data_IF_883653114972
#
_entry.id   IF_883653114972
#
_cell.length_a   1.000
_cell.length_b   1.000
_cell.length_c   1.000
_cell.angle_alpha   90.00
_cell.angle_beta   90.00
_cell.angle_gamma   90.00
#
_symmetry.space_group_name_H-M   'P 1'
#
loop_
_entity.id
_entity.type
_entity.pdbx_description
1 polymer ?
#
# COMPACT_ATOMS: atom_id res chain seq x y z
N UNK A 1 -19.77 -40.28 2.58
CA UNK A 1 -19.61 -38.94 3.26
C UNK A 1 -19.88 -38.10 2.59
N UNK A 2 -20.47 -36.87 2.95
CA UNK A 2 -21.12 -35.93 2.35
C UNK A 2 -19.80 -35.20 1.81
N UNK A 3 -19.97 -34.61 0.30
CA UNK A 3 -19.18 -33.70 -0.37
C UNK A 3 -19.34 -32.18 0.63
N UNK A 4 -17.59 -32.04 1.50
CA UNK A 4 -17.63 -30.91 1.93
C UNK A 4 -17.76 -29.85 1.02
N UNK A 5 -17.86 -28.43 1.41
CA UNK A 5 -18.47 -27.47 0.32
C UNK A 5 -16.56 -26.62 0.37
N UNK A 6 -16.89 -26.37 -0.78
CA UNK A 6 -15.23 -25.83 -1.24
C UNK A 6 -15.41 -23.95 -1.99
N UNK A 7 -14.11 -23.98 -1.63
CA UNK A 7 -14.52 -22.38 -2.40
C UNK A 7 -14.34 -22.62 -4.06
N UNK A 8 -14.42 -23.71 -4.41
CA UNK A 8 -14.66 -24.00 -5.72
C UNK A 8 -16.62 -24.22 -6.13
N UNK A 9 -17.12 -24.54 -4.86
CA UNK A 9 -18.22 -24.90 -5.10
C UNK A 9 -18.93 -23.22 -4.73
N UNK A 10 -18.30 -22.47 -4.08
CA UNK A 10 -18.76 -21.31 -3.63
C UNK A 10 -18.63 -20.25 -4.53
N UNK A 11 -17.59 -20.45 -5.56
CA UNK A 11 -17.30 -19.34 -6.49
C UNK A 11 -18.58 -19.55 -7.49
N UNK A 12 -18.69 -20.98 -7.79
CA UNK A 12 -19.80 -21.41 -9.20
C UNK A 12 -21.29 -20.82 -8.70
N UNK A 13 -21.23 -21.24 -6.93
CA UNK A 13 -22.86 -20.54 -6.24
C UNK A 13 -23.18 -19.25 -6.48
N UNK A 14 -21.68 -18.21 -6.18
CA UNK A 14 -21.84 -16.98 -6.89
C UNK A 14 -22.38 -16.51 -7.68
N UNK A 15 -21.51 -16.95 -9.08
CA UNK A 15 -21.64 -16.79 -10.71
C UNK A 15 -23.44 -17.00 -11.08
N UNK A 16 -23.67 -18.53 -10.30
CA UNK A 16 -25.15 -18.81 -10.71
C UNK A 16 -25.88 -17.62 -10.96
N UNK A 17 -26.01 -17.37 -8.92
CA UNK A 17 -26.79 -15.90 -8.63
C UNK A 17 -26.39 -14.92 -9.09
N UNK A 18 -25.04 -14.31 -9.50
CA UNK A 18 -24.91 -12.60 -10.26
C UNK A 18 -25.11 -12.76 -11.61
N UNK A 19 -24.51 -13.92 -11.93
CA UNK A 19 -24.55 -14.02 -13.92
C UNK A 19 -23.73 -12.98 -14.59
N UNK A 20 -22.68 -12.60 -13.99
CA UNK A 20 -21.89 -11.12 -14.64
C UNK A 20 -20.61 -11.66 -14.35
N UNK A 21 -19.62 -10.68 -14.85
CA UNK A 21 -18.18 -11.04 -15.05
C UNK A 21 -17.71 -10.44 -13.76
N UNK A 22 -16.86 -10.64 -13.13
CA UNK A 22 -16.74 -10.45 -11.69
C UNK A 22 -14.88 -10.78 -11.37
N UNK A 23 -14.22 -9.62 -10.65
CA UNK A 23 -13.12 -10.05 -10.17
C UNK A 23 -12.89 -11.16 -8.87
N UNK A 24 -11.89 -11.20 -8.51
CA UNK A 24 -12.05 -12.16 -7.22
C UNK A 24 -12.75 -11.98 -6.13
N UNK A 25 -12.43 -10.28 -6.03
CA UNK A 25 -12.20 -9.63 -4.47
C UNK A 25 -13.91 -9.85 -4.92
N UNK A 26 -14.91 -9.28 -5.86
CA UNK A 26 -15.80 -9.32 -6.01
C UNK A 26 -16.79 -10.24 -5.65
N UNK A 27 -16.00 -11.53 -6.26
CA UNK A 27 -16.84 -12.82 -5.91
C UNK A 27 -17.04 -13.38 -4.38
N UNK A 28 -15.63 -12.98 -3.11
CA UNK A 28 -15.97 -13.23 -2.34
C UNK A 28 -16.50 -11.79 -1.09
N UNK A 29 -16.73 -10.51 -1.85
CA UNK A 29 -17.60 -9.93 -1.28
C UNK A 29 -19.05 -10.51 -1.39
N UNK A 30 -19.35 -10.36 -2.58
CA UNK A 30 -21.02 -11.51 -2.79
C UNK A 30 -20.92 -12.78 -1.92
N UNK A 31 -20.06 -13.38 -2.02
CA UNK A 31 -20.19 -14.75 -1.13
C UNK A 31 -20.43 -14.20 0.57
N UNK A 32 -19.83 -13.32 1.04
CA UNK A 32 -20.06 -12.76 2.29
C UNK A 32 -21.51 -12.14 1.98
N UNK A 33 -21.94 -11.37 1.44
CA UNK A 33 -23.08 -10.99 1.08
C UNK A 33 -24.35 -11.84 1.48
N UNK A 34 -23.73 -13.18 0.35
CA UNK A 34 -25.07 -14.25 0.36
C UNK A 34 -24.94 -15.20 1.68
N UNK A 35 -24.09 -14.78 2.62
CA UNK A 35 -23.42 -15.70 3.52
C UNK A 35 -23.30 -17.30 2.71
N UNK A 36 -22.74 -16.90 1.68
CA UNK A 36 -21.77 -18.59 1.66
C UNK A 36 -20.55 -18.87 2.16
N UNK A 37 -20.13 -17.48 2.76
CA UNK A 37 -18.57 -18.02 3.16
C UNK A 37 -18.85 -18.57 4.84
N UNK A 38 -19.69 -18.68 5.06
CA UNK A 38 -20.39 -19.16 6.29
C UNK A 38 -20.49 -21.24 6.34
N UNK A 39 -20.78 -21.36 4.71
CA UNK A 39 -21.14 -22.58 4.27
C UNK A 39 -19.27 -23.76 4.55
N UNK A 40 -18.36 -22.80 4.06
CA UNK A 40 -17.30 -22.63 4.47
C UNK A 40 -16.61 -23.67 5.65
N UNK A 41 -15.73 -24.67 5.86
CA UNK A 41 -15.13 -25.05 6.95
C UNK A 41 -14.17 -24.18 7.82
N UNK A 42 -13.39 -23.69 6.88
CA UNK A 42 -12.58 -22.43 7.02
C UNK A 42 -12.40 -21.58 6.51
N UNK A 43 -11.87 -19.99 6.62
CA UNK A 43 -11.72 -19.15 5.97
C UNK A 43 -10.15 -18.70 6.03
N UNK A 44 -9.29 -19.02 5.47
CA UNK A 44 -7.83 -18.54 5.54
C UNK A 44 -7.94 -16.91 5.43
N UNK A 45 -6.71 -16.55 6.19
CA UNK A 45 -6.51 -14.95 6.11
C UNK A 45 -6.39 -14.40 4.90
N UNK A 46 -6.24 -14.57 3.31
CA UNK A 46 -6.57 -13.73 2.35
C UNK A 46 -8.04 -14.45 1.20
N UNK A 47 -9.11 -14.78 1.74
CA UNK A 47 -9.86 -15.26 1.16
C UNK A 47 -9.81 -15.08 -0.66
N UNK A 48 -10.07 -13.47 -0.77
CA UNK A 48 -10.03 -13.09 -2.13
C UNK A 48 -8.91 -13.41 -3.07
N UNK A 49 -7.51 -13.62 -2.53
CA UNK A 49 -6.51 -14.22 -2.99
C UNK A 49 -6.68 -15.57 -3.31
N UNK A 50 -7.21 -16.50 -2.40
CA UNK A 50 -7.76 -17.69 -2.60
C UNK A 50 -8.66 -18.69 -3.58
N UNK A 51 -10.07 -17.22 -3.66
CA UNK A 51 -10.43 -16.88 -4.97
C UNK A 51 -9.91 -17.23 -6.32
N UNK A 52 -9.04 -16.05 -5.86
CA UNK A 52 -8.12 -15.59 -7.63
C UNK A 52 -7.30 -16.83 -8.01
N UNK A 53 -6.90 -17.75 -6.77
CA UNK A 53 -5.82 -18.93 -7.06
C UNK A 53 -6.33 -19.49 -7.77
N UNK A 54 -7.91 -20.15 -7.06
CA UNK A 54 -8.82 -20.88 -8.15
C UNK A 54 -9.56 -20.76 -9.39
N UNK A 55 -10.05 -19.73 -9.40
CA UNK A 55 -10.22 -19.16 -11.03
C UNK A 55 -8.96 -19.04 -11.81
N UNK A 56 -7.71 -18.66 -11.71
CA UNK A 56 -6.75 -19.17 -12.57
C UNK A 56 -6.35 -20.75 -13.02
N UNK A 57 -5.82 -21.46 -11.40
CA UNK A 57 -5.74 -22.56 -12.03
C UNK A 57 -6.82 -23.84 -12.78
N UNK A 58 -7.86 -23.28 -12.71
CA UNK A 58 -8.89 -23.80 -13.07
C UNK A 58 -8.64 -23.44 -14.64
N UNK A 59 -9.07 -22.15 -15.26
CA UNK A 59 -8.34 -21.33 -16.48
C UNK A 59 -6.92 -22.49 -16.91
N UNK A 60 -5.85 -22.39 -16.03
CA UNK A 60 -4.75 -22.55 -16.79
C UNK A 60 -5.04 -24.19 -17.00
N UNK A 61 -5.54 -24.57 -16.06
CA UNK A 61 -4.95 -26.77 -16.03
C UNK A 61 -6.31 -26.75 -16.94
N UNK A 62 -7.82 -26.62 -17.08
CA UNK A 62 -8.67 -27.28 -17.89
C UNK A 62 -8.49 -26.51 -19.21
N UNK A 63 -8.23 -25.19 -19.70
CA UNK A 63 -8.39 -24.29 -20.73
C UNK A 63 -9.88 -24.26 -21.33
N UNK A 64 -9.76 -25.31 -22.21
CA UNK A 64 -11.35 -25.17 -23.17
C UNK A 64 -12.34 -25.81 -22.12
N UNK A 65 -11.68 -26.80 -21.25
CA UNK A 65 -12.95 -27.30 -20.61
C UNK A 65 -12.92 -26.37 -19.46
N UNK A 66 -12.10 -25.52 -19.31
CA UNK A 66 -12.56 -24.67 -17.85
C UNK A 66 -13.73 -24.26 -17.24
N UNK A 67 -14.32 -24.62 -16.25
CA UNK A 67 -15.56 -24.43 -15.31
C UNK A 67 -15.46 -22.61 -15.53
N UNK A 68 -14.66 -22.03 -15.53
CA UNK A 68 -14.36 -20.26 -15.49
C UNK A 68 -13.76 -19.76 -16.47
N UNK A 69 -14.01 -18.75 -17.46
CA UNK A 69 -13.82 -17.83 -18.73
C UNK A 69 -13.33 -16.64 -17.90
N UNK A 70 -11.96 -16.43 -18.43
CA UNK A 70 -11.75 -15.43 -18.38
C UNK A 70 -11.74 -14.00 -19.22
N UNK A 71 -12.46 -12.97 -18.89
CA UNK A 71 -13.10 -12.29 -19.72
C UNK A 71 -12.61 -11.16 -20.00
N UNK A 72 -11.90 -10.38 -19.16
CA UNK A 72 -11.07 -9.29 -19.14
C UNK A 72 -9.39 -9.54 -18.09
N UNK A 73 -8.55 -8.96 -18.36
CA UNK A 73 -7.08 -8.84 -18.15
C UNK A 73 -6.61 -8.23 -16.75
N UNK A 74 -7.46 -6.48 -17.16
CA UNK A 74 -6.96 -5.70 -16.49
C UNK A 74 -7.98 -4.88 -15.64
N UNK A 75 -8.57 -4.82 -15.06
CA UNK A 75 -8.70 -5.88 -13.77
C UNK A 75 -8.82 -7.33 -14.42
N UNK A 76 -8.41 -8.37 -13.78
CA UNK A 76 -8.93 -9.85 -14.60
C UNK A 76 -10.54 -9.57 -13.81
N UNK A 77 -11.42 -9.84 -15.20
CA UNK A 77 -12.83 -10.72 -14.41
C UNK A 77 -13.19 -11.71 -15.41
N UNK A 78 -13.62 -12.50 -14.78
CA UNK A 78 -13.96 -13.92 -14.61
C UNK A 78 -15.78 -14.33 -15.15
N UNK A 79 -16.20 -15.02 -15.59
CA UNK A 79 -17.12 -15.43 -15.58
C UNK A 79 -17.74 -17.30 -15.87
N UNK A 80 -18.60 -17.72 -15.25
CA UNK A 80 -19.31 -19.29 -15.68
C UNK A 80 -19.19 -19.45 -16.80
N UNK A 81 -18.40 -20.34 -17.47
CA UNK A 81 -18.68 -20.59 -18.87
C UNK A 81 -20.30 -21.33 -19.44
N UNK A 82 -20.91 -21.75 -18.39
CA UNK A 82 -22.32 -22.66 -18.55
C UNK A 82 -23.54 -21.47 -18.87
N UNK A 83 -22.96 -20.27 -18.58
CA UNK A 83 -23.83 -19.02 -19.37
C UNK A 83 -23.64 -18.51 -19.77
N UNK A 84 -23.26 -18.56 -20.75
CA UNK A 84 -22.75 -18.83 -22.70
C UNK A 84 -23.24 -17.35 -22.76
N UNK A 85 -22.82 -16.44 -22.46
CA UNK A 85 -23.36 -14.60 -22.11
C UNK A 85 -22.56 -14.22 -23.48
N UNK A 86 -23.24 -13.67 -24.50
CA UNK A 86 -22.45 -12.78 -25.57
C UNK A 86 -21.57 -11.95 -24.98
N UNK A 87 -20.44 -11.88 -25.85
CA UNK A 87 -19.39 -10.56 -25.96
C UNK A 87 -19.89 -8.98 -25.95
N UNK A 88 -20.98 -8.83 -26.25
CA UNK A 88 -21.37 -7.17 -26.49
C UNK A 88 -21.89 -7.10 -24.63
N UNK A 89 -22.86 -8.14 -24.60
CA UNK A 89 -23.20 -7.87 -22.76
C UNK A 89 -22.13 -8.16 -22.30
N UNK A 90 -21.24 -8.85 -21.80
CA UNK A 90 -20.02 -8.65 -21.08
C UNK A 90 -18.86 -7.44 -21.33
N UNK A 91 -18.81 -6.81 -22.17
CA UNK A 91 -18.31 -5.38 -22.41
C UNK A 91 -18.89 -4.43 -21.94
N UNK A 92 -20.34 -4.37 -22.06
CA UNK A 92 -21.27 -3.40 -21.72
C UNK A 92 -21.22 -3.33 -20.30
N UNK A 93 -21.11 -4.54 -19.59
CA UNK A 93 -21.25 -4.94 -17.79
C UNK A 93 -19.96 -4.91 -17.65
N UNK A 94 -18.74 -4.72 -18.12
CA UNK A 94 -17.56 -4.05 -17.58
C UNK A 94 -17.10 -2.51 -17.74
N UNK A 95 -17.65 -2.17 -18.51
CA UNK A 95 -17.65 -0.53 -18.44
C UNK A 95 -18.82 0.60 -18.02
N UNK A 96 -20.16 -0.46 -18.04
CA UNK A 96 -20.69 0.29 -16.39
C UNK A 96 -19.79 0.21 -15.36
N UNK A 97 -19.36 -1.27 -15.06
CA UNK A 97 -18.74 -1.33 -13.61
C UNK A 97 -17.51 0.03 -13.47
N UNK A 98 -16.59 -0.21 -14.53
CA UNK A 98 -15.57 0.51 -14.73
C UNK A 98 -15.76 2.23 -14.31
N UNK A 99 -16.94 2.69 -15.05
CA UNK A 99 -17.54 4.26 -14.80
C UNK A 99 -18.42 4.34 -13.26
N UNK A 100 -18.60 3.14 -12.58
CA UNK A 100 -18.78 3.14 -11.14
C UNK A 100 -17.74 3.43 -10.72
N UNK A 101 -16.59 2.23 -10.66
CA UNK A 101 -15.65 2.32 -9.58
C UNK A 101 -14.89 3.99 -9.70
N UNK A 102 -15.15 4.39 -10.79
CA UNK A 102 -14.31 5.88 -11.20
C UNK A 102 -14.70 7.13 -10.27
N UNK A 103 -16.23 6.60 -10.27
CA UNK A 103 -17.13 7.47 -9.55
C UNK A 103 -16.69 7.28 -8.13
N UNK A 104 -16.61 6.24 -7.76
CA UNK A 104 -16.73 6.07 -6.00
C UNK A 104 -15.76 6.55 -5.50
N UNK A 105 -14.23 6.50 -6.54
CA UNK A 105 -13.25 6.77 -5.94
C UNK A 105 -12.84 7.81 -5.83
N UNK A 106 -13.59 9.08 -6.53
CA UNK A 106 -13.70 10.72 -6.28
C UNK A 106 -14.43 11.00 -5.04
N UNK A 107 -15.58 9.55 -4.40
CA UNK A 107 -16.52 10.39 -3.73
C UNK A 107 -15.60 9.79 -1.82
N UNK A 108 -14.43 9.39 -1.81
CA UNK A 108 -13.67 9.14 -0.62
C UNK A 108 -13.93 10.42 0.66
N UNK A 109 -14.73 10.45 1.70
CA UNK A 109 -14.81 10.94 2.24
C UNK A 109 -13.60 11.69 3.41
N UNK A 110 -11.98 10.95 2.90
CA UNK A 110 -11.30 11.07 3.40
C UNK A 110 -9.79 11.51 2.23
N UNK A 111 -9.34 12.38 2.57
CA UNK A 111 -7.29 12.44 1.98
C UNK A 111 -6.81 11.69 1.92
N UNK A 112 -5.88 11.89 1.63
CA UNK A 112 -4.22 11.16 1.33
C UNK A 112 -3.82 11.40 2.95
N UNK A 113 -3.69 12.81 3.51
CA UNK A 113 -3.31 13.14 4.56
C UNK A 113 -3.62 12.71 6.15
N UNK A 114 -5.19 12.30 5.64
CA UNK A 114 -5.75 11.25 6.73
C UNK A 114 -5.01 10.24 7.19
N UNK A 115 -4.71 10.00 5.95
CA UNK A 115 -4.03 8.10 6.26
C UNK A 115 -2.29 8.15 6.80
N UNK A 116 -1.77 9.77 7.50
CA UNK A 116 -0.24 10.24 8.02
C UNK A 116 -0.11 9.39 9.22
N UNK A 117 -1.38 9.60 10.37
CA UNK A 117 -1.14 9.34 11.64
C UNK A 117 -1.16 7.47 11.79
N UNK A 118 -2.08 7.03 10.59
CA UNK A 118 -1.94 5.13 10.65
C UNK A 118 -0.17 4.88 10.14
N UNK A 119 0.05 5.38 9.36
CA UNK A 119 1.39 4.96 8.88
C UNK A 119 2.12 5.46 10.34
N UNK A 120 2.57 7.01 10.74
CA UNK A 120 3.32 7.23 11.86
C UNK A 120 3.29 6.04 12.79
N UNK A 121 2.24 5.71 13.04
CA UNK A 121 1.94 4.59 14.47
C UNK A 121 2.59 3.17 14.10
N UNK A 122 2.05 2.77 12.74
CA UNK A 122 2.90 1.56 12.53
C UNK A 122 4.17 1.37 12.25
N UNK A 123 5.00 2.81 11.90
CA UNK A 123 6.53 2.71 11.57
C UNK A 123 7.66 3.15 13.15
N UNK A 124 6.74 3.45 13.59
CA UNK A 124 7.20 4.05 15.27
C UNK A 124 7.22 2.52 15.92
N UNK A 125 6.48 1.99 15.87
CA UNK A 125 6.34 0.41 16.70
C UNK A 125 6.93 -0.41 15.63
N UNK A 126 6.97 -0.96 14.31
CA UNK A 126 7.34 -1.62 13.70
C UNK A 126 8.69 -1.82 13.93
N UNK A 127 9.31 -3.36 14.08
CA UNK A 127 11.07 -3.37 14.65
C UNK A 127 12.22 -2.77 12.84
N UNK A 128 10.96 -3.07 12.00
CA UNK A 128 12.36 -2.91 10.53
C UNK A 128 12.33 -1.17 10.62
N UNK A 129 11.40 -0.17 11.11
CA UNK A 129 11.59 0.81 11.04
C UNK A 129 11.94 1.57 12.16
N UNK A 130 11.23 1.28 13.32
CA UNK A 130 11.31 1.93 14.62
C UNK A 130 11.60 3.08 14.74
N UNK A 131 11.51 4.32 13.98
CA UNK A 131 11.79 5.61 13.13
C UNK A 131 10.46 6.42 13.89
N UNK A 132 11.25 7.20 13.96
CA UNK A 132 10.29 9.00 13.94
C UNK A 132 9.51 9.81 12.69
N UNK A 133 8.95 9.92 12.35
CA UNK A 133 8.43 10.69 11.22
C UNK A 133 8.14 12.07 11.09
N UNK A 134 8.22 12.85 10.15
CA UNK A 134 7.72 14.18 9.88
C UNK A 134 6.85 14.24 8.72
N UNK A 135 5.62 14.77 8.84
CA UNK A 135 4.69 15.30 7.57
C UNK A 135 5.58 16.36 6.89
N UNK A 136 5.78 16.51 5.58
CA UNK A 136 6.24 17.54 4.73
C UNK A 136 5.09 17.73 3.84
N UNK A 137 4.85 19.04 3.98
CA UNK A 137 3.43 20.05 3.11
C UNK A 137 4.23 20.65 2.06
N UNK A 138 4.12 19.72 0.87
CA UNK A 138 3.53 20.41 -0.44
C UNK A 138 3.17 21.51 -0.38
N UNK A 139 2.33 22.03 0.18
CA UNK A 139 1.90 23.24 -0.17
C UNK A 139 2.76 24.63 0.65
N UNK A 140 3.74 24.46 1.62
CA UNK A 140 4.39 25.58 2.24
C UNK A 140 5.73 25.18 1.07
N UNK A 141 6.09 24.59 0.33
CA UNK A 141 6.98 24.96 -0.94
C UNK A 141 7.14 26.31 -1.66
N UNK A 142 8.50 27.12 -1.97
CA UNK A 142 8.44 28.47 -2.13
C UNK A 142 8.27 28.79 -4.04
N UNK A 143 8.50 27.17 -3.89
CA UNK A 143 8.26 27.94 -6.13
C UNK A 143 6.84 26.66 -5.98
N UNK A 144 5.81 27.56 -6.62
CA UNK A 144 4.28 26.67 -6.74
C UNK A 144 4.33 26.73 -8.28
N UNK A 145 5.20 25.91 -8.67
CA UNK A 145 5.03 25.50 -10.38
C UNK A 145 3.87 24.55 -10.05
N UNK A 146 2.83 24.40 -11.09
CA UNK A 146 1.78 23.49 -11.34
C UNK A 146 2.37 22.08 -11.59
N UNK A 147 2.31 21.14 -11.32
CA UNK A 147 2.71 19.90 -12.05
C UNK A 147 4.24 19.25 -11.66
N UNK A 148 4.85 20.30 -11.22
CA UNK A 148 6.98 20.13 -10.94
C UNK A 148 6.41 19.32 -9.38
N UNK A 149 5.66 20.31 -8.32
CA UNK A 149 5.54 19.87 -7.14
C UNK A 149 5.59 18.58 -6.78
N UNK A 150 4.52 17.91 -8.03
CA UNK A 150 3.74 16.39 -7.73
C UNK A 150 4.68 15.21 -7.78
N UNK A 151 6.23 16.09 -7.95
CA UNK A 151 7.10 14.81 -8.64
C UNK A 151 8.81 15.10 -7.77
N UNK A 152 7.93 15.68 -6.92
CA UNK A 152 9.37 16.55 -5.82
C UNK A 152 9.48 16.24 -4.57
N UNK A 153 7.85 16.46 -3.53
CA UNK A 153 8.44 16.34 -1.98
C UNK A 153 7.60 14.47 -2.35
N UNK A 154 8.25 13.70 -0.95
CA UNK A 154 7.56 12.71 -0.23
C UNK A 154 6.54 13.42 0.74
N UNK A 155 5.59 12.52 0.94
CA UNK A 155 4.40 12.93 2.08
C UNK A 155 5.04 12.99 3.28
N UNK A 156 5.72 11.91 3.58
CA UNK A 156 6.27 11.77 5.28
C UNK A 156 7.59 11.16 4.94
N UNK A 157 8.48 11.69 5.48
CA UNK A 157 9.99 11.75 5.78
C UNK A 157 10.08 10.82 7.28
N UNK A 158 11.00 9.81 7.40
CA UNK A 158 11.56 9.33 8.60
C UNK A 158 12.52 8.77 8.38
N UNK A 159 13.48 8.84 9.98
CA UNK A 159 14.09 8.58 10.65
C UNK A 159 14.90 7.69 11.61
N UNK A 160 14.95 6.53 11.80
CA UNK A 160 15.52 5.94 12.64
C UNK A 160 17.13 6.06 13.50
N UNK A 161 16.74 6.57 14.61
CA UNK A 161 17.99 6.79 16.08
C UNK A 161 18.37 5.35 16.65
N UNK A 162 19.79 5.19 16.34
CA UNK A 162 20.31 3.77 16.83
C UNK A 162 20.51 4.38 18.89
N UNK A 163 20.69 5.57 19.06
CA UNK A 163 20.77 5.88 20.52
C UNK A 163 20.47 4.91 21.78
N UNK A 164 19.27 4.15 21.90
CA UNK A 164 18.90 3.32 22.67
C UNK A 164 19.07 1.73 22.73
N UNK A 165 19.84 1.94 21.58
CA UNK A 165 19.61 0.34 21.08
C UNK A 165 21.27 0.20 21.54
N UNK A 166 21.72 0.65 21.72
CA UNK A 166 23.58 0.29 21.81
C UNK A 166 24.01 1.19 22.73
N UNK A 167 25.07 0.66 23.74
CA UNK A 167 25.47 1.25 24.80
C UNK A 167 26.00 2.34 24.69
N UNK A 168 26.81 3.54 25.55
CA UNK A 168 27.68 4.91 24.69
C UNK A 168 29.31 4.17 24.04
N UNK A 169 29.40 3.19 24.35
CA UNK A 169 30.73 2.77 24.22
C UNK A 169 30.87 2.01 22.98
N UNK A 170 29.76 1.65 22.19
CA UNK A 170 29.63 0.66 21.11
C UNK A 170 29.24 1.91 20.07
N UNK A 171 28.30 2.92 20.73
CA UNK A 171 28.16 4.17 19.64
C UNK A 171 29.56 4.69 19.14
N UNK A 172 30.29 4.88 19.92
CA UNK A 172 31.64 5.50 19.93
C UNK A 172 32.35 4.85 18.72
N UNK A 173 32.91 3.67 19.06
CA UNK A 173 33.45 2.81 18.48
C UNK A 173 32.72 2.58 16.65
N UNK A 174 31.16 2.72 16.25
CA UNK A 174 30.48 3.02 15.19
C UNK A 174 31.08 4.36 14.87
N UNK A 175 30.89 5.66 15.13
CA UNK A 175 31.59 6.63 15.07
C UNK A 175 33.11 6.43 14.52
N UNK A 176 34.32 5.89 15.12
CA UNK A 176 35.22 5.57 15.23
C UNK A 176 35.45 5.03 14.28
N UNK A 177 34.64 3.89 13.16
CA UNK A 177 35.04 3.09 12.44
C UNK A 177 33.99 3.59 11.24
N UNK A 178 33.66 4.64 11.19
CA UNK A 178 32.84 5.38 10.61
C UNK A 178 31.78 4.91 9.80
N UNK A 179 30.77 4.35 10.72
CA UNK A 179 29.74 3.27 10.61
C UNK A 179 28.04 4.15 10.70
N UNK A 180 27.65 4.67 9.86
CA UNK A 180 26.46 5.07 10.20
C UNK A 180 25.16 4.20 9.80
N UNK A 181 25.08 4.27 11.80
CA UNK A 181 23.79 3.60 12.07
C UNK A 181 22.37 4.43 11.87
N UNK A 182 22.20 5.30 11.53
CA UNK A 182 20.90 6.67 11.40
C UNK A 182 20.43 5.93 9.56
N UNK A 183 19.27 5.84 9.71
CA UNK A 183 18.89 5.18 8.57
C UNK A 183 17.20 6.69 7.97
N UNK A 184 17.22 7.11 6.87
CA UNK A 184 15.94 7.52 6.82
C UNK A 184 15.34 6.99 6.01
N UNK A 185 14.13 7.27 5.49
CA UNK A 185 13.11 6.78 5.17
C UNK A 185 12.18 7.41 4.16
N UNK A 186 11.64 7.59 3.46
CA UNK A 186 10.78 8.02 2.49
C UNK A 186 9.57 7.84 2.01
N UNK A 187 8.19 8.41 2.38
CA UNK A 187 6.51 7.68 2.26
C UNK A 187 6.25 8.28 1.31
N UNK A 188 5.31 7.74 0.14
CA UNK A 188 4.47 8.37 -0.65
C UNK A 188 3.42 7.84 -0.24
N UNK A 189 2.08 8.11 0.07
CA UNK A 189 0.96 7.75 -0.02
C UNK A 189 -0.08 7.96 -0.53
N UNK A 190 -1.05 6.81 -0.79
CA UNK A 190 -2.14 6.81 -1.68
C UNK A 190 -3.33 5.87 -0.87
N UNK A 191 -4.40 6.09 -0.84
CA UNK A 191 -5.92 5.60 -0.69
C UNK A 191 -5.90 4.18 -0.97
N UNK A 192 -6.00 3.75 -2.52
CA UNK A 192 -6.09 3.25 -3.03
C UNK A 192 -4.46 2.83 -4.13
N UNK A 193 -4.44 1.42 -4.92
CA UNK A 193 -3.89 1.28 -6.20
C UNK A 193 -4.26 0.10 -6.45
N UNK A 194 -4.68 0.08 -7.77
CA UNK A 194 -4.98 -0.63 -8.83
C UNK A 194 -4.53 -0.29 -10.67
N UNK A 195 -4.88 -0.89 -11.28
CA UNK A 195 -4.21 -0.83 -12.71
C UNK A 195 -4.31 0.26 -13.69
N UNK A 196 -5.63 1.05 -13.11
CA UNK A 196 -5.44 2.76 -13.71
C UNK A 196 -4.65 3.38 -13.17
N UNK A 197 -3.99 3.23 -11.88
CA UNK A 197 -3.35 4.13 -11.48
C UNK A 197 -2.14 3.77 -11.18
N UNK A 198 -1.67 2.55 -11.04
CA UNK A 198 -0.34 1.76 -10.75
C UNK A 198 0.88 2.43 -11.08
N UNK A 199 1.24 2.87 -12.81
CA UNK A 199 2.80 3.26 -13.18
C UNK A 199 2.22 5.04 -12.39
N UNK A 200 1.30 4.96 -12.13
CA UNK A 200 1.39 7.06 -12.19
C UNK A 200 2.25 7.11 -10.83
N UNK A 201 1.59 6.41 -9.85
CA UNK A 201 1.53 6.36 -8.12
C UNK A 201 2.96 5.62 -8.09
N UNK A 202 3.45 4.48 -8.69
CA UNK A 202 4.80 4.34 -8.60
C UNK A 202 5.47 4.65 -8.93
N UNK A 203 5.52 5.51 -10.24
CA UNK A 203 6.52 6.57 -10.01
C UNK A 203 6.80 7.71 -10.03
N UNK A 204 5.92 8.43 -8.94
CA UNK A 204 5.43 9.24 -7.69
C UNK A 204 6.42 9.12 -6.94
N UNK A 205 6.14 7.58 -6.54
CA UNK A 205 7.09 7.22 -5.19
C UNK A 205 8.49 7.20 -5.47
N UNK A 206 8.93 6.49 -6.70
CA UNK A 206 10.13 7.06 -7.29
C UNK A 206 10.84 7.66 -7.18
N UNK A 207 9.67 8.48 -7.81
CA UNK A 207 10.69 10.47 -8.15
C UNK A 207 10.66 11.12 -6.51
N UNK A 208 9.67 10.92 -5.60
CA UNK A 208 9.70 11.24 -4.23
C UNK A 208 10.63 11.23 -2.94
N UNK A 209 10.90 9.32 -3.42
CA UNK A 209 11.09 9.15 -2.07
C UNK A 209 12.89 7.59 -2.66
N UNK A 210 13.41 8.08 -3.64
CA UNK A 210 14.45 7.29 -4.51
C UNK A 210 15.62 7.95 -3.25
N UNK A 211 15.47 8.96 -2.98
CA UNK A 211 16.60 9.60 -2.17
C UNK A 211 17.31 9.09 -1.19
N UNK A 212 16.58 8.66 -0.20
CA UNK A 212 16.12 8.37 1.22
C UNK A 212 17.00 6.62 1.01
N UNK A 213 17.70 6.28 2.18
CA UNK A 213 18.08 5.09 2.34
C UNK A 213 17.02 3.77 1.81
N UNK A 214 15.99 3.97 2.33
CA UNK A 214 14.55 2.92 1.57
C UNK A 214 13.29 3.70 1.48
N UNK A 215 12.76 3.59 -0.02
CA UNK A 215 11.53 4.73 -0.21
C UNK A 215 10.31 3.49 -0.53
N UNK A 216 9.25 3.80 0.41
CA UNK A 216 8.04 3.02 -0.07
C UNK A 216 6.69 3.99 -0.54
N UNK A 217 6.17 2.96 -1.17
CA UNK A 217 4.46 3.37 -1.44
C UNK A 217 3.77 2.73 -1.11
N UNK A 218 3.24 3.57 0.28
CA UNK A 218 2.23 2.85 0.77
C UNK A 218 0.94 2.99 0.57
N UNK A 219 -0.05 2.62 0.67
CA UNK A 219 -1.49 2.02 0.36
C UNK A 219 -2.66 1.67 1.67
N UNK A 220 -3.51 2.21 1.33
CA UNK A 220 -4.54 1.62 2.26
C UNK A 220 -5.46 0.33 1.54
N UNK A 221 -5.66 0.39 0.29
CA UNK A 221 -6.05 -0.62 -0.16
C UNK A 221 -5.18 -0.82 -1.44
N UNK A 222 -4.98 -2.07 -1.94
CA UNK A 222 -4.34 -2.59 -2.95
C UNK A 222 -5.07 -3.58 -3.41
N UNK A 223 -4.95 -3.84 -5.03
CA UNK A 223 -5.65 -4.86 -5.87
C UNK A 223 -5.18 -6.11 -5.63
N UNK A 224 -6.29 -7.03 -5.16
CA UNK A 224 -5.80 -8.37 -4.99
C UNK A 224 -5.60 -9.54 -5.85
N UNK A 225 -6.28 -9.39 -7.18
CA UNK A 225 -5.82 -9.98 -8.36
C UNK A 225 -4.10 -10.10 -8.38
N UNK A 226 -4.04 -12.06 -8.69
CA UNK A 226 -2.42 -12.37 -8.74
C UNK A 226 -1.82 -11.48 -9.81
N UNK A 227 -1.96 -11.41 -10.52
CA UNK A 227 -1.37 -10.45 -11.59
C UNK A 227 -1.14 -9.37 -11.51
N UNK A 228 -1.87 -8.81 -10.84
CA UNK A 228 -1.66 -7.16 -10.31
C UNK A 228 -0.57 -7.06 -9.41
N UNK A 229 -0.46 -7.76 -8.43
CA UNK A 229 0.44 -8.19 -6.92
C UNK A 229 1.77 -8.83 -7.66
N UNK A 230 1.61 -9.32 -9.02
CA UNK A 230 3.10 -9.79 -9.71
C UNK A 230 3.41 -8.15 -10.57
N UNK A 231 2.91 -7.90 -10.93
CA UNK A 231 3.17 -6.37 -11.68
C UNK A 231 4.04 -5.49 -10.63
N UNK A 232 2.90 -5.37 -9.30
CA UNK A 232 3.76 -4.46 -8.37
C UNK A 232 5.28 -4.95 -7.81
N UNK A 233 5.10 -6.66 -7.75
CA UNK A 233 6.48 -6.72 -7.37
C UNK A 233 7.53 -6.80 -8.28
N UNK A 234 7.13 -6.55 -10.14
CA UNK A 234 8.15 -6.48 -11.48
C UNK A 234 8.19 -5.54 -10.70
N UNK A 235 7.43 -4.19 -10.38
CA UNK A 235 8.53 -3.05 -10.65
C UNK A 235 8.91 -2.34 -9.17
N UNK A 236 8.49 -3.22 -8.05
CA UNK A 236 9.21 -2.86 -6.66
C UNK A 236 10.51 -3.23 -6.82
N UNK A 237 10.68 -4.28 -7.54
CA UNK A 237 11.94 -5.35 -7.50
C UNK A 237 13.14 -4.21 -8.79
N UNK A 238 12.50 -3.97 -9.78
CA UNK A 238 13.13 -3.09 -11.05
C UNK A 238 14.12 -1.47 -10.72
N UNK A 239 13.22 -1.21 -9.48
CA UNK A 239 13.24 0.47 -9.09
C UNK A 239 13.42 0.69 -7.79
N UNK A 240 13.45 -0.06 -6.97
CA UNK A 240 14.01 -0.47 -5.56
C UNK A 240 12.55 -0.11 -4.61
N UNK A 241 11.90 0.78 -4.86
CA UNK A 241 10.37 1.19 -3.88
C UNK A 241 9.92 0.22 -3.49
N UNK A 242 9.83 0.04 -2.25
CA UNK A 242 8.97 -0.73 -1.37
C UNK A 242 7.51 -0.70 -1.33
N UNK A 243 6.72 -1.64 -0.92
CA UNK A 243 5.18 -1.72 -0.49
C UNK A 243 4.84 -1.64 0.58
N UNK A 244 4.13 -0.72 1.20
CA UNK A 244 3.00 -1.22 2.61
C UNK A 244 1.99 -1.37 2.37
N UNK A 245 1.15 -1.82 2.92
CA UNK A 245 -0.47 -2.07 2.92
C UNK A 245 -0.66 -1.60 4.46
N UNK A 246 -1.24 -0.81 4.88
CA UNK A 246 -1.90 -0.33 6.03
C UNK A 246 -2.79 -1.21 6.48
N UNK A 247 -3.42 -1.77 7.51
CA UNK A 247 -4.62 -2.45 8.35
C UNK A 247 -4.51 -1.73 8.66
N UNK A 248 -6.02 -0.94 8.69
CA UNK A 248 -6.97 0.23 9.71
C UNK A 248 -7.56 -0.59 10.55
N UNK A 249 -7.74 -1.69 10.85
CA UNK A 249 -8.53 -2.27 11.66
C UNK A 249 -7.60 -2.70 12.90
N UNK A 250 -6.40 -3.49 12.33
CA UNK A 250 -5.27 -3.87 12.91
C UNK A 250 -4.05 -2.81 12.54
N UNK A 251 -3.28 -2.06 13.33
CA UNK A 251 -2.21 -1.21 12.57
C UNK A 251 -0.67 -2.30 12.42
N UNK A 252 -0.89 -3.02 13.60
CA UNK A 252 0.20 -3.99 14.04
C UNK A 252 0.16 -5.01 12.70
N UNK A 253 -1.00 -5.33 11.81
CA UNK A 253 -1.40 -6.42 10.92
C UNK A 253 -0.76 -5.99 9.98
N UNK A 254 -0.61 -3.96 9.88
CA UNK A 254 -0.06 -3.58 8.38
C UNK A 254 1.13 -4.32 7.76
N UNK A 255 1.70 -4.47 6.11
CA UNK A 255 2.39 -5.65 5.99
C UNK A 255 3.31 -4.75 4.80
N UNK A 256 4.84 -4.97 4.97
CA UNK A 256 5.53 -4.96 3.45
C UNK A 256 5.43 -5.63 2.94
N UNK A 257 4.40 -5.54 1.62
CA UNK A 257 4.43 -6.82 0.93
C UNK A 257 5.55 -6.88 -0.23
N UNK A 258 6.13 -5.62 -0.81
CA UNK A 258 7.58 -5.84 -1.45
C UNK A 258 8.78 -4.93 -0.30
N UNK A 259 10.05 -5.80 -0.03
CA UNK A 259 10.63 -5.15 0.61
C UNK A 259 11.71 -3.31 -0.20
N UNK A 260 11.40 -2.51 0.24
CA UNK A 260 12.92 -1.33 -0.55
C UNK A 260 13.66 -2.04 -0.91
N UNK A 261 14.71 -1.37 -1.59
CA UNK A 261 16.11 -1.50 -1.72
C UNK A 261 16.81 -0.93 -0.76
N UNK A 262 17.41 -1.01 0.25
CA UNK A 262 18.56 -0.43 0.93
C UNK A 262 19.61 0.13 -0.30
N UNK A 263 19.59 1.27 0.10
CA UNK A 263 20.53 2.30 -0.80
C UNK A 263 21.65 2.73 0.62
N UNK A 264 22.79 2.24 0.17
CA UNK A 264 23.83 2.54 1.26
C UNK A 264 23.89 4.51 1.48
N UNK A 265 24.23 4.94 -0.02
CA UNK A 265 24.29 6.54 -0.36
C UNK A 265 22.97 7.21 -0.58
N UNK A 266 22.66 8.18 0.24
CA UNK A 266 21.78 9.36 -0.19
C UNK A 266 21.69 9.66 -1.52
N UNK A 267 20.80 10.30 -2.18
CA UNK A 267 21.40 11.14 -2.90
C UNK A 267 21.03 12.41 -2.30
N UNK A 268 22.02 13.08 -2.64
CA UNK A 268 22.41 14.92 -1.44
C UNK A 268 21.67 16.23 -2.71
N UNK A 269 22.12 15.14 -3.78
CA UNK A 269 21.31 16.42 -4.46
C UNK A 269 20.01 16.58 -4.58
N UNK A 270 19.31 15.39 -4.44
CA UNK A 270 17.75 15.60 -4.49
C UNK A 270 17.19 16.14 -2.94
N UNK A 271 18.31 16.03 -1.85
CA UNK A 271 18.12 16.41 -0.32
C UNK A 271 18.36 17.71 0.00
N UNK A 272 19.12 18.05 -0.99
CA UNK A 272 19.38 19.77 -0.81
C UNK A 272 18.42 20.44 -1.50
N UNK A 273 18.13 20.23 -2.92
CA UNK A 273 17.11 20.63 -3.46
C UNK A 273 15.48 20.70 -2.80
N UNK A 274 15.22 19.54 -2.29
CA UNK A 274 14.31 19.46 -0.70
C UNK A 274 14.35 20.59 0.67
N UNK A 275 15.34 20.60 0.86
CA UNK A 275 15.84 21.61 1.65
C UNK A 275 15.59 23.00 0.93
N UNK A 276 15.94 23.28 -0.15
CA UNK A 276 15.53 24.76 -0.72
C UNK A 276 14.11 24.86 -0.74
N UNK A 277 13.68 23.75 -1.77
CA UNK A 277 12.27 24.63 -1.54
C UNK A 277 11.33 23.86 -0.95
N UNK A 278 11.38 23.48 0.25
CA UNK A 278 10.51 23.23 1.21
C UNK A 278 10.78 23.26 2.52
N UNK A 279 10.24 24.24 3.61
CA UNK A 279 10.68 24.54 4.94
C UNK A 279 10.63 23.40 5.57
N UNK A 280 9.34 23.11 5.77
CA UNK A 280 9.08 21.44 6.80
C UNK A 280 10.30 20.96 6.74
N UNK A 281 10.74 20.37 5.24
CA UNK A 281 12.10 19.52 4.82
C UNK A 281 13.32 19.92 5.97
N UNK A 282 13.58 21.65 4.86
CA UNK A 282 14.57 22.17 5.68
C UNK A 282 14.88 21.89 7.86
N UNK A 283 13.87 22.28 8.12
CA UNK A 283 13.47 21.93 9.53
C UNK A 283 14.22 20.68 9.92
N UNK A 284 13.06 19.42 9.14
CA UNK A 284 13.43 18.24 9.71
C UNK A 284 15.19 17.36 9.29
N UNK A 285 15.48 18.51 8.48
CA UNK A 285 17.16 18.54 7.96
C UNK A 285 17.74 18.98 9.64
N UNK A 286 17.57 20.36 9.91
CA UNK A 286 18.37 20.46 10.99
C UNK A 286 17.86 20.20 12.81
N UNK A 287 16.80 19.57 12.27
CA UNK A 287 16.01 19.31 13.58
C UNK A 287 16.51 17.43 14.05
N UNK A 288 17.01 16.80 12.94
CA UNK A 288 18.21 15.85 11.89
C UNK A 288 19.26 15.89 13.06
N UNK A 289 19.91 16.97 12.36
CA UNK A 289 21.61 17.30 12.62
C UNK A 289 21.49 17.93 13.91
N UNK A 290 20.52 18.23 15.22
CA UNK A 290 21.03 18.83 16.55
C UNK A 290 20.52 17.55 16.74
N UNK A 291 19.52 16.55 17.25
CA UNK A 291 19.60 15.39 17.94
C UNK A 291 20.69 14.27 17.85
N UNK A 292 21.40 14.50 16.23
CA UNK A 292 22.17 13.70 16.09
C UNK A 292 23.58 13.96 17.04
N UNK A 293 23.62 15.33 16.77
CA UNK A 293 24.88 15.93 17.71
C UNK A 293 24.48 15.50 19.20
N UNK A 294 23.09 15.97 19.67
CA UNK A 294 23.00 15.61 21.08
C UNK A 294 22.87 14.11 21.39
N UNK A 295 22.73 12.87 20.86
CA UNK A 295 22.95 11.42 20.89
C UNK A 295 21.31 11.31 21.55
N UNK A 296 20.29 12.07 21.44
CA UNK A 296 19.20 11.57 21.63
C UNK A 296 17.97 12.96 20.75
N UNK A 297 16.71 12.49 21.00
CA UNK A 297 16.32 12.85 20.15
C UNK A 297 15.54 14.11 20.85
N UNK A 298 15.46 15.08 20.78
CA UNK A 298 14.74 16.39 21.71
C UNK A 298 13.59 17.00 20.52
N UNK A 299 14.15 17.09 19.00
CA UNK A 299 13.53 17.71 18.19
C UNK A 299 12.00 16.88 18.18
N UNK A 300 10.97 17.88 17.51
CA UNK A 300 8.95 17.81 17.05
C UNK A 300 9.10 16.49 16.13
N UNK A 301 8.75 15.86 16.15
CA UNK A 301 7.96 14.56 15.21
C UNK A 301 6.92 14.53 14.83
N UNK A 302 6.40 13.86 14.01
CA UNK A 302 4.87 13.39 14.30
C UNK A 302 4.50 12.49 15.80
N UNK A 303 3.18 13.22 15.96
CA UNK A 303 2.79 12.62 17.35
C UNK A 303 2.45 11.20 16.86
N UNK A 304 2.82 10.31 17.56
CA UNK A 304 2.31 8.96 17.81
C UNK A 304 0.95 8.90 18.39
N UNK A 305 -0.24 8.43 18.08
CA UNK A 305 -1.46 8.27 18.24
C UNK A 305 -1.87 7.06 18.96
N UNK A 306 -2.50 7.23 20.59
CA UNK A 306 -2.64 6.10 21.71
C UNK A 306 -3.79 5.58 20.95
N UNK A 307 -3.84 4.42 21.60
CA UNK A 307 -5.11 3.43 20.96
C UNK A 307 -6.63 3.59 21.06
N UNK A 308 -6.81 4.64 22.27
CA UNK A 308 -8.32 5.31 22.70
C UNK A 308 -8.46 6.31 21.61
N UNK A 309 -7.45 6.80 20.99
CA UNK A 309 -7.50 8.21 19.90
C UNK A 309 -7.66 7.48 18.63
N UNK A 310 -7.14 6.49 18.93
CA UNK A 310 -6.91 5.67 17.11
C UNK A 310 -8.20 4.97 16.35
N UNK A 311 -9.31 4.64 16.86
CA UNK A 311 -10.37 4.01 17.03
C UNK A 311 -11.21 5.39 16.35
N UNK A 312 -11.00 6.31 17.54
CA UNK A 312 -11.87 7.37 17.09
C UNK A 312 -11.55 8.04 15.97
N UNK A 313 -10.56 8.43 15.86
CA UNK A 313 -9.60 9.25 14.30
C UNK A 313 -10.32 8.15 13.14
N UNK A 314 -10.22 7.16 13.22
CA UNK A 314 -11.05 5.95 12.05
C UNK A 314 -12.15 6.65 11.61
N UNK A 315 -13.09 6.44 12.90
CA UNK A 315 -14.15 6.85 12.66
C UNK A 315 -15.07 7.98 12.13
N UNK A 316 -14.14 9.18 12.93
CA UNK A 316 -14.47 10.66 12.72
C UNK A 316 -13.95 10.74 11.16
N UNK A 317 -13.16 10.53 10.33
CA UNK A 317 -12.26 10.09 9.52
C UNK A 317 -13.06 9.78 7.98
N UNK A 318 -13.95 8.80 8.91
CA UNK A 318 -14.94 7.56 7.59
C UNK A 318 -13.98 6.57 6.58
N UNK A 319 -12.45 6.48 7.06
CA UNK A 319 -11.41 5.68 6.92
C UNK A 319 -12.19 3.97 7.20
N UNK A 320 -12.44 4.04 8.13
CA UNK A 320 -13.17 2.64 8.24
C UNK A 320 -15.17 2.82 8.63
#
# INVERSE_FOLDING_TARGET
>A
MEKQYTFFDLIIEVFEKVKKPMTPEEVWEKAVEFSFDKKLGSSGKTPAATVGARLYVDAKEKAEKSTFVQVSKRPSRFILRSLNISGSEIKREIEKKENAELKQNNESNFNERDLHPLLVKYVYSNPHFNCYTKTIYQENSVKRVKGANEWLHPDLVGVYFPFKDYSKETMKLQTSLNVNSIKLFSFEMKKNIDYSNLRQYFFQAVSNSSWANEGYLVCLKIDEDPNFRNELQRLSNAFGIGIIKLNPESISESEIICNARYNENIDWDTLERLSEDNPDFNKFISDLTEDIALGKVKSTYDKVITDDKFENYLKEKSII
#
